data_IF_522696828324
#
_entry.id   IF_522696828324
#
_cell.length_a   1.000
_cell.length_b   1.000
_cell.length_c   1.000
_cell.angle_alpha   90.00
_cell.angle_beta   90.00
_cell.angle_gamma   90.00
#
_symmetry.space_group_name_H-M   'P 1'
#
loop_
_entity.id
_entity.type
_entity.pdbx_description
1 polymer ?
#
# COMPACT_ATOMS: atom_id res chain seq x y z
N UNK A 1 39.54 -16.77 -73.27
CA UNK A 1 39.66 -18.07 -72.10
C UNK A 1 39.97 -17.06 -71.19
N UNK A 2 39.51 -15.46 -70.52
CA UNK A 2 39.65 -15.41 -69.18
C UNK A 2 38.16 -14.87 -68.50
N UNK A 3 37.29 -14.53 -69.14
CA UNK A 3 36.33 -13.57 -68.41
C UNK A 3 35.45 -15.04 -67.33
N UNK A 4 35.42 -16.07 -67.91
CA UNK A 4 34.71 -17.71 -67.16
C UNK A 4 35.63 -17.77 -65.82
N UNK A 5 36.61 -17.53 -65.39
CA UNK A 5 37.49 -17.46 -64.25
C UNK A 5 36.72 -16.23 -63.06
N UNK A 6 36.55 -15.33 -63.75
CA UNK A 6 36.32 -14.36 -62.53
C UNK A 6 34.69 -13.71 -62.25
N UNK A 7 33.68 -14.82 -63.31
CA UNK A 7 32.28 -14.90 -62.55
C UNK A 7 31.92 -15.82 -61.93
N UNK A 8 32.90 -17.18 -61.83
CA UNK A 8 33.21 -18.21 -60.82
C UNK A 8 33.71 -17.92 -59.01
N UNK A 9 34.54 -16.93 -59.23
CA UNK A 9 34.92 -16.44 -58.16
C UNK A 9 33.79 -15.24 -57.01
N UNK A 10 33.03 -14.61 -58.06
CA UNK A 10 32.43 -13.59 -57.83
C UNK A 10 30.99 -14.69 -57.20
N UNK A 11 30.60 -15.70 -57.47
CA UNK A 11 29.06 -16.52 -57.03
C UNK A 11 29.51 -17.25 -56.18
N UNK A 12 30.62 -17.87 -55.25
CA UNK A 12 31.26 -18.31 -54.27
C UNK A 12 30.88 -17.32 -52.77
N UNK A 13 31.14 -16.38 -53.05
CA UNK A 13 31.43 -14.84 -52.03
C UNK A 13 30.33 -14.45 -51.39
N UNK A 14 29.11 -14.68 -52.52
CA UNK A 14 27.39 -14.10 -51.83
C UNK A 14 26.88 -15.01 -51.29
N UNK A 15 27.41 -16.41 -51.35
CA UNK A 15 26.14 -17.20 -50.91
C UNK A 15 27.01 -17.36 -49.14
N UNK A 16 27.87 -17.25 -49.21
CA UNK A 16 28.26 -17.63 -47.58
C UNK A 16 27.74 -16.62 -46.84
N UNK A 17 27.86 -14.99 -47.56
CA UNK A 17 27.32 -14.11 -45.98
C UNK A 17 25.63 -14.09 -46.43
N UNK A 18 25.15 -14.39 -47.06
CA UNK A 18 23.88 -14.51 -46.91
C UNK A 18 23.08 -15.66 -45.47
N UNK A 19 24.05 -16.22 -44.92
CA UNK A 19 23.66 -17.59 -44.31
C UNK A 19 23.99 -17.10 -42.45
N UNK A 20 24.93 -15.82 -42.56
CA UNK A 20 24.99 -15.90 -41.18
C UNK A 20 24.07 -14.49 -40.90
N UNK A 21 23.01 -14.09 -41.19
CA UNK A 21 22.36 -13.20 -40.65
C UNK A 21 20.96 -13.97 -40.35
N UNK A 22 21.27 -14.98 -40.05
CA UNK A 22 19.98 -15.11 -39.52
C UNK A 22 19.57 -16.44 -38.46
N UNK A 23 20.90 -15.90 -37.24
CA UNK A 23 20.62 -15.84 -36.29
C UNK A 23 21.35 -15.43 -34.88
N UNK A 24 20.92 -13.55 -35.06
CA UNK A 24 20.04 -12.98 -34.03
C UNK A 24 18.94 -14.39 -33.18
N UNK A 25 19.34 -15.30 -32.16
CA UNK A 25 18.23 -16.02 -31.34
C UNK A 25 18.18 -14.76 -30.79
N UNK A 26 17.03 -14.18 -30.66
CA UNK A 26 16.68 -12.90 -29.27
C UNK A 26 16.59 -13.91 -28.26
N UNK A 27 17.53 -14.20 -27.62
CA UNK A 27 17.42 -15.01 -26.17
C UNK A 27 16.32 -13.69 -25.54
N UNK A 28 15.45 -13.60 -25.78
CA UNK A 28 14.67 -13.32 -24.27
C UNK A 28 14.57 -13.95 -22.94
N UNK A 29 15.51 -13.64 -22.47
CA UNK A 29 15.71 -13.82 -20.92
C UNK A 29 14.57 -13.21 -20.57
N UNK A 30 13.53 -14.12 -20.48
CA UNK A 30 12.19 -13.75 -19.71
C UNK A 30 13.05 -13.74 -17.87
N UNK A 31 13.27 -12.17 -17.80
CA UNK A 31 13.71 -12.17 -16.08
C UNK A 31 12.47 -12.47 -15.30
N UNK A 32 12.38 -13.59 -15.22
CA UNK A 32 11.55 -14.05 -13.97
C UNK A 32 11.91 -13.42 -13.02
N UNK A 33 11.23 -12.07 -12.60
CA UNK A 33 10.85 -11.30 -11.61
C UNK A 33 11.57 -11.64 -10.54
N UNK A 34 12.25 -12.08 -9.47
CA UNK A 34 12.52 -12.39 -8.41
C UNK A 34 11.38 -12.20 -7.29
N UNK A 35 10.04 -12.89 -7.20
CA UNK A 35 9.31 -12.38 -6.51
C UNK A 35 9.45 -12.60 -5.56
N UNK A 36 9.52 -11.27 -4.69
CA UNK A 36 10.20 -11.08 -3.74
C UNK A 36 8.75 -12.07 -2.95
N UNK A 37 9.35 -12.79 -1.89
CA UNK A 37 8.29 -13.83 -1.04
C UNK A 37 7.37 -12.76 -0.40
N UNK A 38 6.19 -11.72 -0.77
CA UNK A 38 5.79 -10.56 0.13
C UNK A 38 4.31 -11.75 1.13
N UNK A 39 4.82 -11.61 2.41
CA UNK A 39 3.52 -13.10 3.08
C UNK A 39 1.91 -12.60 2.26
N UNK A 40 1.38 -13.44 1.82
CA UNK A 40 -0.17 -13.42 1.74
C UNK A 40 -0.70 -12.42 3.15
N UNK A 41 -1.87 -11.92 2.92
CA UNK A 41 -2.70 -11.20 3.63
C UNK A 41 -3.29 -12.20 4.82
N UNK A 42 -2.82 -11.92 6.06
CA UNK A 42 -3.55 -12.35 6.80
C UNK A 42 -4.43 -12.02 7.84
N UNK A 43 -5.40 -12.61 8.19
CA UNK A 43 -7.15 -12.08 9.21
C UNK A 43 -7.14 -12.40 10.15
N UNK A 44 -7.78 -10.97 11.09
CA UNK A 44 -7.59 -11.18 12.78
C UNK A 44 -8.79 -10.60 12.87
N UNK A 45 -9.98 -11.26 13.02
CA UNK A 45 -11.51 -10.49 13.05
C UNK A 45 -11.37 -9.66 11.95
N UNK A 46 -11.90 -7.95 12.20
CA UNK A 46 -11.74 -7.25 11.30
C UNK A 46 -10.78 -6.72 10.48
N UNK A 47 -9.76 -7.00 11.06
CA UNK A 47 -8.51 -6.38 10.99
C UNK A 47 -7.67 -7.69 9.94
N UNK A 48 -7.23 -7.14 9.05
CA UNK A 48 -5.77 -7.73 7.89
C UNK A 48 -4.65 -7.35 8.04
N UNK A 49 -3.69 -7.79 8.47
CA UNK A 49 -1.84 -7.96 8.03
C UNK A 49 -1.91 -7.54 6.58
N UNK A 50 -1.60 -6.88 6.20
CA UNK A 50 -0.86 -6.48 4.74
C UNK A 50 0.86 -6.36 4.62
N UNK A 51 1.56 -7.29 3.77
CA UNK A 51 2.77 -6.75 3.53
C UNK A 51 2.61 -6.54 2.45
N UNK A 52 4.21 -5.36 1.83
CA UNK A 52 4.09 -4.59 0.50
C UNK A 52 5.48 -4.40 0.68
N UNK A 53 6.38 -4.39 -0.17
CA UNK A 53 7.56 -3.58 -0.44
C UNK A 53 7.56 -2.52 -1.11
N UNK A 54 8.04 -1.04 -0.84
CA UNK A 54 7.89 0.10 -0.97
C UNK A 54 8.89 -0.02 -1.93
N UNK A 55 8.86 0.91 -3.21
CA UNK A 55 9.80 1.36 -4.07
C UNK A 55 10.81 1.90 -3.31
N UNK A 56 12.44 1.27 -3.98
CA UNK A 56 13.39 1.99 -3.72
C UNK A 56 14.04 1.38 -2.45
N UNK A 57 13.33 0.11 -1.75
CA UNK A 57 13.67 -0.17 -0.12
C UNK A 57 13.52 -1.75 -0.48
N UNK A 58 15.03 -2.73 -0.37
CA UNK A 58 14.48 -4.33 -0.51
C UNK A 58 13.51 -5.08 0.62
N UNK A 59 12.87 -3.79 2.25
CA UNK A 59 12.47 -4.58 3.00
C UNK A 59 11.01 -4.61 3.06
N UNK A 60 10.50 -5.70 3.38
CA UNK A 60 9.31 -5.81 3.39
C UNK A 60 8.69 -5.06 4.33
N UNK A 61 7.63 -3.97 4.05
CA UNK A 61 6.84 -3.44 5.05
C UNK A 61 5.55 -4.20 5.13
N UNK A 62 5.17 -4.42 6.51
CA UNK A 62 3.32 -4.75 7.00
C UNK A 62 2.98 -3.82 8.03
N UNK A 63 1.55 -3.61 7.35
CA UNK A 63 0.98 -2.83 8.61
C UNK A 63 -0.36 -3.88 8.78
N UNK A 64 -1.36 -3.06 9.70
CA UNK A 64 -2.73 -4.10 9.82
C UNK A 64 -3.81 -3.14 9.26
N UNK A 65 -4.29 -3.22 8.22
CA UNK A 65 -5.70 -2.26 7.64
C UNK A 65 -7.15 -3.01 8.02
N UNK A 66 -7.68 -2.14 8.28
CA UNK A 66 -9.15 -2.07 8.24
C UNK A 66 -10.27 -1.00 7.24
N UNK A 67 -10.55 -1.70 6.15
CA UNK A 67 -11.42 -0.52 5.76
C UNK A 67 -12.75 -0.61 5.80
N UNK A 68 -13.51 0.55 6.24
CA UNK A 68 -14.43 1.12 6.91
C UNK A 68 -15.48 1.62 6.13
N UNK A 69 -16.69 1.50 5.67
CA UNK A 69 -17.89 2.00 5.17
C UNK A 69 -18.31 3.37 5.98
N UNK A 70 -18.73 4.34 5.65
CA UNK A 70 -19.07 5.33 6.63
C UNK A 70 -20.54 5.09 6.72
N UNK A 71 -21.11 5.85 8.13
CA UNK A 71 -22.60 5.46 8.11
C UNK A 71 -23.09 6.48 7.20
N UNK A 72 -24.52 6.10 6.38
CA UNK A 72 -25.65 6.86 5.83
C UNK A 72 -24.87 7.45 4.28
N UNK A 73 -23.69 6.70 4.69
CA UNK A 73 -22.94 7.49 2.82
C UNK A 73 -21.74 6.10 2.28
N UNK A 74 -22.21 5.01 2.03
CA UNK A 74 -21.44 3.87 1.55
C UNK A 74 -20.50 4.11 -0.02
N UNK A 75 -20.68 5.38 -0.64
CA UNK A 75 -19.49 6.03 -1.08
C UNK A 75 -18.17 6.43 -0.82
N UNK A 76 -18.36 6.31 0.46
CA UNK A 76 -16.86 7.07 1.57
C UNK A 76 -16.23 5.70 2.43
N UNK A 77 -15.55 5.42 1.58
CA UNK A 77 -14.91 4.10 2.27
C UNK A 77 -13.80 5.09 2.87
N UNK A 78 -13.25 4.88 4.80
CA UNK A 78 -12.00 5.10 5.59
C UNK A 78 -11.28 4.28 5.30
N UNK A 79 -10.26 4.11 5.02
CA UNK A 79 -8.75 2.98 5.41
C UNK A 79 -7.97 3.31 6.33
N UNK A 80 -8.03 2.51 7.66
CA UNK A 80 -7.20 2.81 9.22
C UNK A 80 -6.28 1.60 8.85
N UNK A 81 -4.91 2.30 9.19
CA UNK A 81 -3.50 1.35 9.18
C UNK A 81 -3.07 1.50 10.72
N UNK A 82 -2.46 0.55 11.01
CA UNK A 82 -1.30 0.36 11.99
C UNK A 82 0.01 -0.28 11.79
N UNK A 83 1.17 0.68 12.05
CA UNK A 83 2.54 0.52 11.30
C UNK A 83 3.44 0.90 12.74
N UNK A 84 4.21 -0.06 13.47
CA UNK A 84 5.12 -0.49 14.54
C UNK A 84 6.10 0.18 13.76
N UNK A 85 6.44 1.62 14.14
CA UNK A 85 7.93 2.28 14.17
C UNK A 85 9.08 1.91 14.41
N UNK A 86 9.90 1.89 13.65
CA UNK A 86 11.13 0.79 14.29
C UNK A 86 12.02 1.66 15.47
N UNK A 87 12.69 0.66 16.47
CA UNK A 87 13.09 1.21 17.47
C UNK A 87 12.27 1.65 18.60
N UNK A 88 10.86 0.93 18.86
CA UNK A 88 9.78 1.18 19.32
C UNK A 88 9.57 2.69 19.73
N UNK A 89 9.53 3.45 18.24
CA UNK A 89 9.17 4.86 18.54
C UNK A 89 7.36 5.07 18.62
N UNK A 90 6.66 4.19 18.79
CA UNK A 90 5.72 3.99 19.05
C UNK A 90 5.33 3.38 18.07
N UNK A 91 3.60 3.53 17.73
CA UNK A 91 2.75 3.26 16.66
C UNK A 91 2.16 4.46 15.64
N UNK A 92 2.46 4.03 14.50
CA UNK A 92 1.88 4.63 13.36
C UNK A 92 0.81 4.54 12.86
N UNK A 93 -0.41 5.54 12.73
CA UNK A 93 -1.20 5.49 12.55
C UNK A 93 -1.54 5.90 11.45
N UNK A 94 -2.52 5.49 10.21
CA UNK A 94 -2.87 6.33 9.23
C UNK A 94 -4.27 6.09 8.81
N UNK A 95 -5.02 7.09 8.55
CA UNK A 95 -6.20 7.25 8.32
C UNK A 95 -6.57 7.84 6.71
N UNK A 96 -6.28 6.96 5.64
CA UNK A 96 -6.84 7.48 4.39
C UNK A 96 -8.22 7.56 4.07
N UNK A 97 -8.73 8.35 3.83
CA UNK A 97 -10.22 9.31 3.51
C UNK A 97 -10.17 9.77 2.06
N UNK A 98 -11.24 9.45 1.29
CA UNK A 98 -11.42 9.96 -0.26
C UNK A 98 -11.49 11.41 0.12
N UNK A 99 -10.67 11.98 -1.24
CA UNK A 99 -10.68 13.59 -1.38
C UNK A 99 -12.47 14.00 -1.54
N UNK A 100 -12.39 15.26 -1.25
CA UNK A 100 -13.85 15.93 -1.04
C UNK A 100 -14.06 16.25 0.14
N UNK A 101 -12.84 16.14 1.39
CA UNK A 101 -13.02 16.83 2.98
C UNK A 101 -12.54 17.89 3.07
N UNK A 102 -13.26 18.42 4.12
CA UNK A 102 -13.00 19.51 4.29
C UNK A 102 -11.84 19.63 6.02
N UNK A 103 -10.80 20.33 5.56
CA UNK A 103 -9.18 19.86 5.92
C UNK A 103 -9.30 20.78 7.70
N UNK A 104 -9.60 21.33 7.16
CA UNK A 104 -9.48 22.26 8.84
C UNK A 104 -9.94 21.62 9.81
N UNK A 105 -11.16 20.92 9.85
CA UNK A 105 -11.45 20.52 11.42
C UNK A 105 -11.15 18.91 11.66
N UNK A 106 -10.05 18.53 10.80
CA UNK A 106 -9.54 17.04 10.47
C UNK A 106 -10.35 16.08 10.80
N UNK A 107 -9.79 15.02 11.26
CA UNK A 107 -10.86 13.92 11.32
C UNK A 107 -10.94 13.37 13.14
N UNK A 108 -12.28 13.82 13.59
CA UNK A 108 -12.39 13.39 14.85
C UNK A 108 -12.67 12.26 15.21
N UNK A 109 -11.81 11.38 15.90
CA UNK A 109 -11.71 9.84 17.20
C UNK A 109 -12.46 10.11 18.36
N UNK A 110 -13.16 9.02 18.20
CA UNK A 110 -13.62 8.36 19.58
C UNK A 110 -13.48 7.11 19.58
N UNK A 111 -13.26 6.27 20.81
CA UNK A 111 -12.90 5.09 20.95
C UNK A 111 -13.96 4.57 22.26
N UNK A 112 -14.76 3.86 21.85
CA UNK A 112 -15.78 3.95 22.87
C UNK A 112 -16.71 5.11 22.98
N UNK A 113 -16.84 5.18 24.32
CA UNK A 113 -17.35 6.64 25.10
C UNK A 113 -16.55 7.76 25.01
N UNK A 114 -15.29 7.60 24.90
CA UNK A 114 -14.11 8.62 25.05
C UNK A 114 -13.49 9.38 23.87
N UNK A 115 -13.74 10.37 24.11
CA UNK A 115 -13.22 11.47 23.03
C UNK A 115 -11.80 12.01 23.29
N UNK A 116 -11.04 11.37 21.80
CA UNK A 116 -9.70 11.05 21.45
C UNK A 116 -8.93 12.19 20.76
N UNK A 117 -9.75 13.23 20.07
CA UNK A 117 -9.64 14.27 19.81
C UNK A 117 -9.75 14.49 18.31
N UNK A 118 -8.72 15.36 17.87
CA UNK A 118 -8.84 14.96 16.16
C UNK A 118 -7.49 14.63 15.52
N UNK A 119 -7.53 14.07 15.04
CA UNK A 119 -6.09 13.93 13.29
C UNK A 119 -6.59 14.64 12.53
N UNK A 120 -4.96 15.55 12.28
CA UNK A 120 -4.74 16.58 11.36
C UNK A 120 -4.46 15.69 9.77
N UNK A 121 -5.18 16.00 8.70
CA UNK A 121 -4.20 15.88 7.27
C UNK A 121 -3.50 16.16 7.26
N UNK A 122 -2.23 15.27 6.85
CA UNK A 122 -1.00 15.86 6.49
C UNK A 122 -0.21 15.82 4.94
N UNK A 123 -1.49 15.30 4.35
CA UNK A 123 -1.34 15.08 2.79
C UNK A 123 -3.14 14.88 2.10
N UNK A 124 -2.98 15.56 0.97
CA UNK A 124 -3.60 14.63 -0.01
C UNK A 124 -2.98 14.02 -1.18
N UNK A 125 -2.42 13.00 -2.03
CA UNK A 125 -2.08 11.87 -2.63
C UNK A 125 -2.72 10.83 -3.36
N UNK A 126 -3.17 11.69 -4.77
CA UNK A 126 -4.14 10.73 -6.01
C UNK A 126 -5.81 11.42 -5.11
N UNK A 127 -6.45 10.09 -5.51
CA UNK A 127 -7.49 10.50 -4.78
C UNK A 127 -8.15 10.26 -2.70
N UNK A 128 -6.95 10.26 -2.19
CA UNK A 128 -7.19 10.09 -1.05
C UNK A 128 -6.18 11.53 -0.20
N UNK A 129 -7.12 11.80 0.74
CA UNK A 129 -6.35 12.47 1.67
C UNK A 129 -5.87 11.76 3.51
N UNK A 130 -5.24 11.88 3.80
CA UNK A 130 -4.00 11.37 4.59
C UNK A 130 -4.06 11.82 5.97
N UNK A 131 -4.63 11.27 7.29
CA UNK A 131 -3.92 11.94 8.45
C UNK A 131 -3.38 10.82 8.85
N UNK A 132 -2.40 11.61 9.84
CA UNK A 132 -0.98 10.71 10.20
C UNK A 132 -0.62 10.78 11.82
N UNK A 133 -1.27 10.23 12.91
CA UNK A 133 -0.39 10.05 14.17
C UNK A 133 0.59 8.81 14.68
N UNK A 134 1.24 9.45 15.29
CA UNK A 134 1.98 8.41 16.42
C UNK A 134 1.45 8.49 17.54
N UNK A 135 1.19 7.04 17.81
CA UNK A 135 0.26 6.58 18.85
C UNK A 135 1.78 6.23 19.98
N UNK A 136 1.76 6.70 21.01
CA UNK A 136 2.39 5.98 22.49
C UNK A 136 1.71 5.15 23.06
N UNK A 137 2.41 4.21 23.47
CA UNK A 137 2.03 3.12 24.41
C UNK A 137 0.42 3.61 24.95
N UNK A 138 0.28 4.46 25.75
CA UNK A 138 -1.31 4.89 26.46
C UNK A 138 -2.09 5.21 25.99
N UNK A 139 -1.97 5.65 24.54
CA UNK A 139 -3.29 5.74 23.60
C UNK A 139 -3.46 4.90 22.27
N UNK A 140 -2.20 3.74 21.98
CA UNK A 140 -2.38 2.72 21.66
C UNK A 140 -3.07 1.63 22.32
N UNK A 141 -2.86 1.53 23.52
CA UNK A 141 -3.38 0.76 24.89
C UNK A 141 -5.38 0.94 24.85
N UNK A 142 -5.60 1.96 24.23
CA UNK A 142 -7.14 2.26 24.55
C UNK A 142 -7.78 1.55 22.67
N UNK A 143 -6.80 1.63 22.24
CA UNK A 143 -7.39 0.68 20.76
C UNK A 143 -7.61 -0.34 20.96
N UNK A 144 -6.26 -1.12 21.82
CA UNK A 144 -6.17 -2.28 21.66
C UNK A 144 -7.08 -3.13 22.86
N UNK A 145 -7.83 -2.27 24.08
CA UNK A 145 -8.60 -2.98 25.06
C UNK A 145 -10.13 -2.26 24.73
N UNK A 146 -10.21 -1.47 23.47
CA UNK A 146 -11.44 -0.81 23.05
C UNK A 146 -12.34 -1.64 22.14
N UNK A 147 -13.74 -1.43 21.87
CA UNK A 147 -14.21 -2.24 20.92
C UNK A 147 -14.32 -1.70 19.95
N UNK A 148 -14.79 -0.72 20.23
CA UNK A 148 -15.02 0.10 18.44
C UNK A 148 -14.37 1.38 18.44
N UNK A 149 -13.85 2.33 17.66
CA UNK A 149 -13.46 3.56 16.88
C UNK A 149 -14.58 4.11 16.24
N UNK A 150 -14.64 4.90 16.51
CA UNK A 150 -15.86 5.89 15.72
C UNK A 150 -15.20 7.35 14.99
N UNK A 151 -15.03 7.03 13.65
CA UNK A 151 -13.98 8.63 13.01
C UNK A 151 -14.54 9.08 12.89
N UNK A 152 -14.92 10.42 12.76
CA UNK A 152 -15.46 11.74 11.84
C UNK A 152 -14.37 12.48 11.23
N UNK A 153 -15.63 12.19 10.07
CA UNK A 153 -14.99 13.14 8.81
C UNK A 153 -16.03 14.55 8.37
N UNK A 154 -15.20 15.18 7.84
CA UNK A 154 -16.28 16.43 7.52
C UNK A 154 -16.58 16.74 6.15
N UNK A 155 -17.38 16.67 5.52
CA UNK A 155 -18.03 17.19 4.25
C UNK A 155 -17.93 18.95 4.05
N UNK A 156 -18.16 19.31 4.81
CA UNK A 156 -18.27 20.87 5.12
C UNK A 156 -18.07 20.69 6.71
N UNK A 157 -18.05 22.00 6.74
CA UNK A 157 -17.63 22.45 8.20
C UNK A 157 -19.02 22.06 9.43
N UNK A 158 -20.26 22.35 9.07
CA UNK A 158 -21.24 22.09 9.81
C UNK A 158 -22.01 19.96 9.46
N UNK A 159 -20.93 19.47 8.57
CA UNK A 159 -21.38 18.16 7.98
C UNK A 159 -20.53 16.91 8.75
N UNK A 160 -20.75 16.43 10.08
CA UNK A 160 -20.11 14.96 10.26
C UNK A 160 -20.69 13.81 9.63
N UNK A 161 -20.01 13.08 9.16
CA UNK A 161 -19.87 11.57 8.90
C UNK A 161 -18.93 10.62 9.49
N UNK A 162 -19.78 9.27 10.33
CA UNK A 162 -18.99 8.55 10.99
C UNK A 162 -18.59 7.46 10.32
N UNK A 163 -17.72 6.90 10.59
CA UNK A 163 -17.08 5.56 9.92
C UNK A 163 -16.67 4.79 11.23
N UNK A 164 -17.40 3.75 11.33
CA UNK A 164 -17.28 2.69 13.02
C UNK A 164 -16.39 1.63 12.34
N UNK A 165 -14.85 1.39 13.38
CA UNK A 165 -14.00 0.84 13.02
C UNK A 165 -14.04 -0.12 14.29
N UNK A 166 -14.26 -1.28 13.99
CA UNK A 166 -14.45 -2.81 14.44
C UNK A 166 -13.04 -3.08 15.32
N UNK A 167 -12.74 -2.81 16.84
CA UNK A 167 -11.55 -3.21 17.35
C UNK A 167 -11.03 -4.15 17.27
N UNK A 168 -12.26 -5.54 17.67
CA UNK A 168 -12.16 -7.07 18.13
C UNK A 168 -10.77 -7.39 16.62
N UNK A 169 -10.25 -8.00 17.18
CA UNK A 169 -9.00 -8.73 16.69
C UNK A 169 -7.58 -8.07 16.07
N UNK A 170 -8.15 -6.60 16.59
CA UNK A 170 -6.82 -5.71 16.71
C UNK A 170 -5.61 -6.35 16.94
N UNK A 171 -5.60 -6.34 18.38
CA UNK A 171 -4.57 -6.71 19.56
C UNK A 171 -4.18 -7.76 18.79
N UNK A 172 -4.59 -9.37 18.21
CA UNK A 172 -4.37 -10.17 17.86
C UNK A 172 -3.53 -9.92 16.58
N UNK A 173 -3.88 -8.85 15.24
CA UNK A 173 -2.93 -8.71 14.55
C UNK A 173 -2.15 -7.86 14.63
N UNK A 174 -1.94 -6.86 15.66
CA UNK A 174 -1.09 -5.77 15.75
C UNK A 174 -0.16 -6.71 16.36
N UNK A 175 -0.31 -7.83 17.94
CA UNK A 175 0.68 -8.69 17.66
C UNK A 175 1.83 -9.49 16.84
N UNK A 176 1.32 -9.82 15.71
CA UNK A 176 1.51 -10.16 14.61
C UNK A 176 2.54 -9.35 13.55
N UNK A 177 2.78 -7.81 14.15
CA UNK A 177 3.69 -6.86 12.83
C UNK A 177 5.37 -6.73 13.42
N UNK A 178 5.84 -7.39 12.59
CA UNK A 178 7.34 -7.07 13.11
C UNK A 178 7.89 -5.52 13.71
N UNK A 179 8.64 -5.63 14.96
CA UNK A 179 9.36 -5.22 15.29
C UNK A 179 10.63 -4.23 14.63
#
# INVERSE_FOLDING_TARGET
MVLYKLFKKIFSVGVVIYTLCNISLNHATAQTSHAQNVPAPQTYGAWTKVCSMPPGTPNIQCEIVQNVHTQNRHDITLRVTFYKLPKNQGTLMRVFVPIRVELRPGIGLKIDDKNMGRLEYRRCLGDNCVAEAVLKEDILQHFLKGKMATYFIFTTPEQAIGGLVDLHGLSDAYATLPT
#
